data_IF_687026881379
#
_entry.id   IF_687026881379
#
_cell.length_a   1.000
_cell.length_b   1.000
_cell.length_c   1.000
_cell.angle_alpha   90.00
_cell.angle_beta   90.00
_cell.angle_gamma   90.00
#
_symmetry.space_group_name_H-M   'P 1'
#
loop_
_entity.id
_entity.type
_entity.pdbx_description
1 polymer ?
#
# COMPACT_ATOMS: atom_id res chain seq x y z
N UNK A 1 33.05 44.51 -53.50
CA UNK A 1 31.93 45.06 -53.61
C UNK A 1 31.15 43.74 -52.27
N UNK A 2 31.04 43.78 -50.88
CA UNK A 2 30.75 42.77 -50.23
C UNK A 2 29.27 42.45 -50.34
N UNK A 3 29.17 40.85 -49.61
CA UNK A 3 28.13 40.40 -48.82
C UNK A 3 28.44 39.02 -48.50
N UNK A 4 28.84 38.37 -47.57
CA UNK A 4 28.28 38.03 -45.84
C UNK A 4 27.74 36.39 -46.69
N UNK A 5 27.95 35.30 -46.08
CA UNK A 5 27.74 34.56 -46.06
C UNK A 5 26.46 34.11 -44.88
N UNK A 6 25.57 34.00 -44.59
CA UNK A 6 24.49 33.78 -43.69
C UNK A 6 24.35 32.07 -43.46
N UNK A 7 24.76 31.72 -42.00
CA UNK A 7 25.14 30.31 -41.76
C UNK A 7 23.83 30.11 -40.76
N UNK A 8 22.55 29.22 -41.35
CA UNK A 8 21.63 28.99 -41.02
C UNK A 8 21.98 28.28 -39.73
N UNK A 9 20.87 28.25 -38.15
CA UNK A 9 21.24 27.99 -37.36
C UNK A 9 20.02 26.61 -37.50
N UNK A 10 19.74 25.33 -36.84
CA UNK A 10 19.18 24.54 -36.48
C UNK A 10 18.76 24.48 -35.33
N UNK A 11 17.39 25.01 -34.91
CA UNK A 11 17.10 24.55 -33.51
C UNK A 11 16.64 22.96 -33.45
N UNK A 12 17.16 22.43 -32.79
CA UNK A 12 16.21 21.18 -32.64
C UNK A 12 15.02 20.80 -31.46
N UNK A 13 13.96 20.71 -31.50
CA UNK A 13 12.98 20.98 -30.92
C UNK A 13 12.68 19.62 -29.88
N UNK A 14 13.16 19.80 -29.16
CA UNK A 14 12.73 18.42 -28.24
C UNK A 14 11.23 18.20 -27.78
N UNK A 15 10.44 17.52 -28.26
CA UNK A 15 9.00 17.08 -27.99
C UNK A 15 9.53 15.66 -26.57
N UNK A 16 8.77 16.14 -25.08
CA UNK A 16 8.79 15.55 -24.16
C UNK A 16 7.55 15.43 -24.46
N UNK A 17 6.91 14.17 -24.68
CA UNK A 17 5.20 13.77 -24.73
C UNK A 17 5.54 13.52 -23.11
N UNK A 18 4.93 14.95 -22.05
CA UNK A 18 4.63 13.91 -20.82
C UNK A 18 3.01 13.84 -21.02
N UNK A 19 2.67 12.85 -20.74
CA UNK A 19 1.60 12.25 -20.21
C UNK A 19 0.77 12.53 -18.96
N UNK A 20 -0.68 13.33 -19.35
CA UNK A 20 -1.07 14.50 -18.14
C UNK A 20 -1.29 13.08 -17.65
N UNK A 21 -0.49 13.22 -16.07
CA UNK A 21 -1.26 12.43 -15.06
C UNK A 21 -2.58 13.18 -14.31
N UNK A 22 -3.69 12.33 -14.37
CA UNK A 22 -4.62 13.06 -14.00
C UNK A 22 -5.10 13.54 -12.66
N UNK A 23 -5.14 14.98 -12.76
CA UNK A 23 -4.91 16.08 -11.53
C UNK A 23 -6.18 15.41 -10.54
N UNK A 24 -5.96 15.30 -9.71
CA UNK A 24 -7.12 14.57 -8.40
C UNK A 24 -7.71 15.98 -8.42
N UNK A 25 -8.91 16.10 -8.13
CA UNK A 25 -9.55 17.10 -8.43
C UNK A 25 -9.50 17.57 -6.69
N UNK A 26 -9.04 18.55 -6.14
CA UNK A 26 -8.46 19.43 -4.97
C UNK A 26 -9.59 20.17 -4.67
N UNK A 27 -10.22 20.30 -4.88
CA UNK A 27 -11.78 21.10 -4.93
C UNK A 27 -12.34 20.83 -3.50
N UNK A 28 -12.11 20.08 -2.96
CA UNK A 28 -12.80 19.55 -1.58
C UNK A 28 -11.73 19.41 -0.79
N UNK A 29 -11.77 20.40 0.30
CA UNK A 29 -10.41 20.86 1.60
C UNK A 29 -10.91 19.41 2.32
N UNK A 30 -10.25 19.40 3.12
CA UNK A 30 -9.64 18.13 4.57
C UNK A 30 -11.29 17.80 5.07
N UNK A 31 -11.67 18.71 5.52
CA UNK A 31 -12.94 18.65 6.51
C UNK A 31 -14.04 18.17 5.45
N UNK A 32 -13.94 18.70 4.58
CA UNK A 32 -15.49 18.74 3.58
C UNK A 32 -15.63 17.02 2.68
N UNK A 33 -14.14 16.83 2.71
CA UNK A 33 -13.47 15.65 1.87
C UNK A 33 -14.19 14.47 3.22
N UNK A 34 -13.76 14.97 4.40
CA UNK A 34 -14.00 13.76 5.28
C UNK A 34 -15.08 13.42 5.75
N UNK A 35 -16.01 14.87 5.78
CA UNK A 35 -18.01 14.36 6.16
C UNK A 35 -18.38 14.32 4.61
N UNK A 36 -17.73 14.15 3.79
CA UNK A 36 -18.72 13.59 2.60
C UNK A 36 -18.93 11.60 2.21
N UNK A 37 -19.05 11.21 0.77
CA UNK A 37 -18.74 9.57 0.86
C UNK A 37 -17.30 9.54 0.51
N UNK A 38 -16.68 9.49 2.13
CA UNK A 38 -15.44 9.02 2.28
C UNK A 38 -15.29 7.62 2.06
N UNK A 39 -14.12 7.39 1.23
CA UNK A 39 -14.13 6.33 1.19
C UNK A 39 -12.00 5.98 0.92
N UNK A 40 -10.98 5.49 1.26
CA UNK A 40 -9.77 4.56 1.41
C UNK A 40 -9.87 4.42 -0.18
N UNK A 41 -8.40 4.50 -0.20
CA UNK A 41 -8.23 3.48 -1.77
C UNK A 41 -7.18 2.79 -1.14
N UNK A 42 -7.09 1.45 -1.01
CA UNK A 42 -5.76 0.52 -0.87
C UNK A 42 -4.90 0.02 -2.36
N UNK A 43 -4.40 0.78 -2.78
CA UNK A 43 -3.42 0.63 -4.25
C UNK A 43 -2.64 -0.61 -4.26
N UNK A 44 -2.40 -1.10 -5.56
CA UNK A 44 -1.52 -2.28 -5.27
C UNK A 44 -1.30 -3.47 -4.08
N UNK A 45 -2.70 -3.55 -3.11
CA UNK A 45 -2.20 -4.89 -2.63
C UNK A 45 -1.51 -6.52 -2.64
N UNK A 46 -0.60 -6.23 -2.27
CA UNK A 46 0.54 -7.37 -2.39
C UNK A 46 0.02 -8.26 -1.14
N UNK A 47 -0.18 -9.47 -1.46
CA UNK A 47 0.36 -10.83 -0.97
C UNK A 47 1.47 -11.82 -1.64
N UNK A 48 2.53 -12.42 -0.37
CA UNK A 48 3.25 -13.47 -0.69
C UNK A 48 4.01 -14.34 0.39
N UNK A 49 4.06 -15.71 0.09
CA UNK A 49 4.74 -16.16 1.54
C UNK A 49 5.54 -16.96 0.34
N UNK A 50 6.88 -17.49 1.23
CA UNK A 50 7.84 -18.28 1.16
C UNK A 50 7.79 -19.27 2.16
N UNK A 51 7.97 -20.32 1.66
CA UNK A 51 8.49 -21.99 2.19
C UNK A 51 9.34 -22.34 1.90
N UNK A 52 10.66 -22.13 2.84
CA UNK A 52 12.21 -22.85 2.14
C UNK A 52 12.42 -24.47 3.22
N UNK A 53 12.14 -25.38 3.09
CA UNK A 53 12.50 -26.44 3.62
C UNK A 53 14.18 -26.80 3.29
N UNK A 54 15.00 -26.72 4.07
CA UNK A 54 16.18 -27.60 4.72
C UNK A 54 16.65 -28.85 4.60
N UNK A 55 15.18 -29.22 5.17
CA UNK A 55 15.20 -30.88 5.72
C UNK A 55 13.69 -31.23 5.69
N UNK A 56 13.17 -31.68 5.40
CA UNK A 56 11.65 -32.60 5.45
C UNK A 56 11.31 -31.71 6.82
N UNK A 57 11.75 -31.85 8.00
CA UNK A 57 11.22 -31.75 9.02
C UNK A 57 11.61 -30.35 9.61
N UNK A 58 12.80 -29.30 8.60
CA UNK A 58 13.19 -27.99 8.71
C UNK A 58 12.71 -26.95 8.14
N UNK A 59 12.14 -26.41 8.31
CA UNK A 59 11.06 -25.15 7.53
C UNK A 59 11.37 -23.60 8.41
N UNK A 60 11.63 -22.98 7.25
CA UNK A 60 11.86 -21.02 7.70
C UNK A 60 10.74 -20.58 6.33
N UNK A 61 9.77 -19.99 7.17
CA UNK A 61 8.93 -19.61 6.60
C UNK A 61 8.17 -18.37 6.77
N UNK A 62 7.44 -17.37 5.85
CA UNK A 62 7.10 -15.98 5.72
C UNK A 62 5.91 -16.08 4.83
N UNK A 63 5.20 -14.98 5.12
CA UNK A 63 4.33 -14.39 4.52
C UNK A 63 4.35 -12.96 4.93
N UNK A 64 4.26 -11.94 3.50
CA UNK A 64 4.51 -10.54 3.63
C UNK A 64 3.19 -10.21 2.85
N UNK A 65 3.14 -8.68 3.56
CA UNK A 65 2.04 -7.62 2.64
C UNK A 65 2.58 -6.57 2.49
N UNK A 66 2.45 -5.96 1.05
CA UNK A 66 2.06 -4.78 0.99
C UNK A 66 1.19 -4.07 0.00
N UNK A 67 1.32 -2.61 0.37
CA UNK A 67 0.12 -1.69 -0.38
C UNK A 67 0.83 -0.61 0.21
N UNK A 68 -0.24 0.52 -0.46
CA UNK A 68 -0.19 1.98 -0.42
C UNK A 68 -1.38 2.40 0.21
N UNK A 69 -2.12 3.17 0.89
CA UNK A 69 -3.28 3.46 1.03
C UNK A 69 -3.10 5.63 0.82
N UNK A 70 -4.34 5.84 0.48
CA UNK A 70 -4.57 6.53 0.23
C UNK A 70 -5.73 7.24 1.08
N UNK A 71 -5.60 8.27 1.26
CA UNK A 71 -7.00 9.12 1.75
C UNK A 71 -7.75 10.54 1.16
N UNK A 72 -8.59 10.71 0.88
CA UNK A 72 -9.00 11.23 -0.55
C UNK A 72 -9.16 13.17 0.65
N UNK A 73 -9.30 12.94 1.77
CA UNK A 73 -9.27 14.05 2.52
C UNK A 73 -7.49 14.71 2.99
N UNK A 74 -6.60 13.94 2.18
CA UNK A 74 -5.21 13.78 2.64
C UNK A 74 -4.79 13.88 1.09
N UNK A 75 -5.23 14.36 -0.07
CA UNK A 75 -4.48 14.41 -1.20
C UNK A 75 -2.81 14.37 -1.73
N UNK A 76 -2.21 14.87 -0.35
CA UNK A 76 -0.59 14.99 -0.76
C UNK A 76 -0.34 13.77 -0.14
N UNK A 77 -0.78 12.83 0.62
CA UNK A 77 0.01 11.83 1.57
C UNK A 77 -0.66 10.64 1.05
N UNK A 78 0.49 9.90 1.00
CA UNK A 78 0.72 8.46 1.21
C UNK A 78 1.14 7.56 2.02
N UNK A 79 0.64 6.81 2.59
CA UNK A 79 1.21 5.63 3.59
C UNK A 79 1.50 4.39 2.77
N UNK A 80 2.58 3.83 3.05
CA UNK A 80 3.04 2.91 2.58
C UNK A 80 2.57 1.93 3.79
N UNK A 81 1.64 0.54 4.10
CA UNK A 81 1.96 -0.05 4.68
C UNK A 81 1.83 -1.86 4.48
N UNK A 82 3.30 -2.21 5.59
CA UNK A 82 3.99 -3.60 5.36
C UNK A 82 3.73 -4.32 6.58
N UNK A 83 3.99 -5.59 6.04
CA UNK A 83 4.02 -6.34 7.20
C UNK A 83 4.86 -7.93 6.92
N UNK A 84 5.51 -8.55 7.88
CA UNK A 84 6.39 -9.59 7.67
C UNK A 84 5.62 -10.23 9.10
N UNK A 85 4.87 -11.91 8.38
CA UNK A 85 4.78 -12.62 9.55
C UNK A 85 5.40 -13.92 9.50
N UNK A 86 5.71 -14.70 10.61
CA UNK A 86 5.82 -16.26 10.67
C UNK A 86 5.13 -17.40 11.32
N UNK A 87 3.93 -16.83 11.64
CA UNK A 87 2.90 -17.54 12.12
C UNK A 87 2.29 -18.48 10.55
N UNK A 88 2.26 -19.55 11.69
CA UNK A 88 2.18 -20.98 10.83
C UNK A 88 0.75 -20.83 10.11
N UNK A 89 1.09 -21.39 8.85
CA UNK A 89 0.14 -21.91 7.40
C UNK A 89 -0.49 -20.57 6.89
N UNK A 90 -0.85 -19.94 7.28
CA UNK A 90 -1.84 -18.69 7.08
C UNK A 90 -0.73 -17.27 6.78
N UNK A 91 0.19 -17.53 7.85
CA UNK A 91 1.26 -16.25 8.34
C UNK A 91 -0.20 -14.95 8.97
N UNK A 92 -1.19 -14.24 8.46
CA UNK A 92 -2.03 -13.39 8.69
C UNK A 92 -3.17 -13.79 9.39
N UNK A 93 -3.67 -13.69 10.72
CA UNK A 93 -5.41 -14.30 10.56
C UNK A 93 -6.12 -12.77 11.26
N UNK A 94 -5.77 -11.89 11.19
CA UNK A 94 -6.73 -10.82 11.29
C UNK A 94 -6.83 -10.43 12.66
N UNK A 95 -5.92 -10.36 13.36
CA UNK A 95 -5.61 -10.09 14.85
C UNK A 95 -4.50 -9.63 15.74
N UNK A 96 -3.24 -9.46 14.89
CA UNK A 96 -2.18 -8.20 14.76
C UNK A 96 -1.97 -6.77 14.22
N UNK A 97 -2.36 -5.88 14.57
CA UNK A 97 -2.17 -4.35 13.86
C UNK A 97 -1.07 -4.41 13.41
N UNK A 98 -0.48 -4.21 11.94
CA UNK A 98 0.61 -3.31 11.59
C UNK A 98 0.42 -1.82 11.14
N UNK A 99 1.37 -1.28 11.82
CA UNK A 99 1.19 -0.02 11.59
C UNK A 99 1.82 0.20 9.86
N UNK A 100 1.15 1.63 9.08
CA UNK A 100 1.79 1.93 7.93
C UNK A 100 2.34 2.92 8.42
N UNK A 101 3.80 3.55 7.43
CA UNK A 101 4.94 4.13 7.16
C UNK A 101 4.28 5.48 6.37
N UNK A 102 5.15 6.69 6.81
CA UNK A 102 4.56 8.03 5.92
C UNK A 102 6.28 8.50 5.50
N UNK A 103 6.76 8.90 4.13
CA UNK A 103 7.89 8.94 3.89
C UNK A 103 8.79 7.69 4.56
N UNK A 104 8.58 6.87 4.53
CA UNK A 104 9.52 5.58 5.21
C UNK A 104 9.72 5.79 6.89
N UNK A 105 9.34 6.75 7.74
CA UNK A 105 9.36 6.83 9.01
C UNK A 105 8.63 5.53 9.62
N UNK A 106 8.82 5.12 10.61
CA UNK A 106 8.38 3.63 11.41
C UNK A 106 8.31 4.38 12.56
N UNK A 107 6.96 3.93 12.98
CA UNK A 107 6.33 4.36 14.42
C UNK A 107 5.47 5.64 14.17
N UNK A 108 4.29 5.66 14.70
CA UNK A 108 3.65 7.01 14.52
C UNK A 108 4.50 8.13 15.57
N UNK A 109 4.07 9.48 15.27
CA UNK A 109 2.66 9.80 14.20
C UNK A 109 3.32 10.52 12.96
N UNK A 110 3.26 9.79 11.91
CA UNK A 110 2.82 10.45 10.53
C UNK A 110 1.82 11.34 10.71
N UNK A 111 1.67 12.43 9.42
CA UNK A 111 0.49 13.32 9.95
C UNK A 111 -0.92 13.06 10.14
N UNK A 112 -0.86 11.34 9.39
CA UNK A 112 -2.56 10.68 9.74
C UNK A 112 -2.17 9.12 10.04
N UNK A 113 -2.01 9.01 11.47
CA UNK A 113 -1.71 8.00 11.71
C UNK A 113 -2.62 6.83 11.28
N UNK A 114 -2.07 5.49 10.79
CA UNK A 114 -2.69 4.52 10.12
C UNK A 114 -2.58 3.11 10.28
N UNK A 115 -3.28 1.99 10.77
CA UNK A 115 -3.01 0.53 11.07
C UNK A 115 -3.71 -0.41 10.24
N UNK A 116 -2.97 -1.40 9.68
CA UNK A 116 -3.91 -2.80 9.42
C UNK A 116 -3.73 -3.59 9.86
N UNK A 117 -4.95 -4.69 9.35
CA UNK A 117 -4.90 -5.88 9.81
C UNK A 117 -5.60 -6.89 8.64
N UNK A 118 -4.75 -7.88 8.24
CA UNK A 118 -4.80 -8.82 7.33
C UNK A 118 -5.50 -10.22 7.72
N UNK A 119 -6.61 -11.08 7.24
CA UNK A 119 -6.59 -12.10 7.11
C UNK A 119 -6.61 -12.55 5.88
N UNK A 120 -5.35 -13.64 5.82
CA UNK A 120 -5.11 -14.98 4.70
C UNK A 120 -6.56 -15.19 4.35
N UNK A 121 -6.86 -16.15 5.39
CA UNK A 121 -8.22 -17.41 4.59
C UNK A 121 -9.33 -17.02 4.79
N UNK A 122 -9.46 -15.71 4.60
CA UNK A 122 -11.28 -14.68 4.68
C UNK A 122 -10.97 -13.66 3.55
N UNK A 123 -9.93 -13.66 3.39
CA UNK A 123 -9.73 -11.85 2.31
C UNK A 123 -9.92 -10.74 3.20
N UNK A 124 -10.14 -10.72 4.56
CA UNK A 124 -10.78 -9.89 5.19
C UNK A 124 -9.06 -8.36 5.33
N UNK A 125 -9.63 -7.15 4.84
CA UNK A 125 -8.43 -6.07 5.49
C UNK A 125 -9.19 -5.46 6.27
N UNK A 126 -9.08 -4.69 7.32
CA UNK A 126 -9.30 -3.94 8.09
C UNK A 126 -8.46 -2.62 8.17
N UNK A 127 -8.82 -1.50 8.16
CA UNK A 127 -8.05 -0.10 7.91
C UNK A 127 -8.48 0.42 9.21
N UNK A 128 -7.99 1.27 10.03
CA UNK A 128 -7.93 1.93 11.02
C UNK A 128 -6.85 3.42 10.87
N UNK A 129 -7.28 4.51 10.30
CA UNK A 129 -6.61 5.47 10.52
C UNK A 129 -7.24 6.86 11.21
N UNK A 130 -6.70 7.77 11.89
CA UNK A 130 -6.30 9.26 12.18
C UNK A 130 -5.90 10.19 11.89
N UNK A 131 -6.58 11.63 11.57
CA UNK A 131 -6.36 12.06 10.56
C UNK A 131 -6.83 13.71 11.37
N UNK A 132 -5.96 14.87 11.03
CA UNK A 132 -6.67 16.47 11.53
C UNK A 132 -7.01 17.18 10.74
N UNK A 133 -7.80 17.75 10.82
CA UNK A 133 -8.14 18.95 9.43
C UNK A 133 -8.02 20.32 9.83
N UNK A 134 -7.35 20.77 9.59
CA UNK A 134 -7.54 22.41 9.86
C UNK A 134 -7.71 23.51 9.08
N UNK A 135 -8.30 23.54 8.11
CA UNK A 135 -8.81 23.59 6.30
C UNK A 135 -10.03 24.60 6.96
N UNK A 136 -11.26 24.66 7.79
CA UNK A 136 -12.10 24.83 8.39
C UNK A 136 -12.18 26.06 9.35
N UNK A 137 -11.31 25.76 10.32
CA UNK A 137 -11.35 26.25 11.86
C UNK A 137 -10.09 25.93 12.39
N UNK A 138 -8.60 27.26 12.02
CA UNK A 138 -7.13 26.58 12.11
C UNK A 138 -6.98 26.46 14.02
N UNK A 139 -7.65 27.37 14.39
CA UNK A 139 -7.64 27.27 15.75
C UNK A 139 -8.17 26.37 16.50
N UNK A 140 -9.39 25.69 16.19
CA UNK A 140 -9.68 24.51 16.51
C UNK A 140 -10.11 22.93 15.55
N UNK A 141 -8.85 22.84 15.05
CA UNK A 141 -8.22 21.88 14.21
C UNK A 141 -9.39 20.32 14.34
N UNK A 142 -10.27 20.09 13.36
CA UNK A 142 -11.13 18.41 13.87
C UNK A 142 -10.29 17.57 14.15
N UNK A 143 -10.43 16.83 14.52
CA UNK A 143 -9.73 15.27 14.20
C UNK A 143 -10.50 14.07 14.17
N UNK A 144 -10.37 13.37 13.01
CA UNK A 144 -11.18 12.32 12.37
C UNK A 144 -10.22 11.03 12.68
N UNK A 145 -11.32 10.42 13.25
CA UNK A 145 -10.80 8.49 13.48
C UNK A 145 -11.87 7.79 12.20
N UNK A 146 -11.50 6.75 11.77
CA UNK A 146 -12.38 6.16 11.01
C UNK A 146 -12.05 4.82 11.25
N UNK A 147 -12.49 3.56 10.73
CA UNK A 147 -12.39 2.14 10.49
C UNK A 147 -12.90 1.64 9.48
N UNK A 148 -12.41 0.86 8.89
CA UNK A 148 -12.82 0.25 7.10
C UNK A 148 -12.75 -1.23 6.91
N UNK A 149 -13.56 -1.90 6.47
CA UNK A 149 -13.11 -3.10 5.93
C UNK A 149 -13.18 -3.20 4.52
N UNK A 150 -12.34 -4.47 3.71
CA UNK A 150 -12.59 -4.84 2.56
C UNK A 150 -12.22 -6.32 2.52
N UNK A 151 -13.42 -7.32 1.24
CA UNK A 151 -12.93 -8.44 1.33
C UNK A 151 -11.98 -8.44 0.06
N UNK A 152 -10.92 -8.91 0.20
CA UNK A 152 -9.82 -8.93 -0.76
C UNK A 152 -10.40 -10.25 -1.87
N UNK A 153 -10.56 -10.40 -2.85
CA UNK A 153 -10.01 -11.78 -3.97
C UNK A 153 -8.40 -11.66 -4.40
N UNK A 154 -8.27 -12.53 -3.81
CA UNK A 154 -7.00 -12.82 -4.22
C UNK A 154 -6.76 -13.54 -5.35
N UNK A 155 -6.08 -13.50 -6.37
CA UNK A 155 -5.56 -14.49 -7.62
C UNK A 155 -4.20 -15.23 -7.24
N UNK A 156 -3.79 -16.31 -6.50
CA UNK A 156 -2.54 -16.63 -6.66
C UNK A 156 -2.06 -17.54 -7.62
N UNK A 157 -1.02 -17.44 -7.14
CA UNK A 157 0.13 -19.06 -7.62
C UNK A 157 0.57 -19.42 -6.74
N UNK A 158 0.58 -20.81 -6.81
CA UNK A 158 1.26 -21.98 -5.61
C UNK A 158 2.26 -22.89 -6.39
N UNK A 159 3.83 -22.32 -6.49
CA UNK A 159 4.67 -23.38 -6.62
C UNK A 159 5.42 -23.64 -5.96
N UNK A 160 5.59 -25.37 -6.15
CA UNK A 160 6.68 -25.89 -5.11
C UNK A 160 7.77 -26.30 -6.30
N UNK A 161 8.86 -26.57 -5.96
CA UNK A 161 9.87 -27.00 -5.75
C UNK A 161 10.32 -27.86 -5.02
N UNK A 162 11.27 -29.11 -5.13
CA UNK A 162 11.99 -30.27 -4.47
C UNK A 162 13.09 -31.25 -5.12
N UNK A 163 13.90 -30.82 -4.58
CA UNK A 163 15.16 -31.52 -4.95
C UNK A 163 15.07 -33.03 -4.93
N UNK A 164 14.75 -33.99 -5.72
CA UNK A 164 14.90 -35.53 -5.89
C UNK A 164 15.87 -36.39 -5.29
N UNK A 165 17.31 -35.23 -5.61
CA UNK A 165 18.94 -36.18 -5.19
C UNK A 165 18.98 -35.33 -3.79
N UNK A 166 18.44 -34.72 -3.32
CA UNK A 166 19.20 -33.85 -2.03
C UNK A 166 19.72 -34.66 -1.09
N UNK A 167 21.04 -33.62 -0.63
CA UNK A 167 22.15 -33.89 0.15
C UNK A 167 22.02 -32.96 1.05
N UNK A 168 22.76 -33.66 2.44
CA UNK A 168 23.00 -32.58 3.84
C UNK A 168 23.49 -31.64 3.64
N UNK A 169 22.95 -30.18 3.83
CA UNK A 169 23.73 -28.81 3.63
C UNK A 169 23.09 -28.21 2.17
N UNK A 170 22.20 -28.80 1.31
CA UNK A 170 21.16 -28.40 0.68
C UNK A 170 19.71 -27.81 0.59
N UNK A 171 18.87 -26.76 -0.48
CA UNK A 171 17.73 -26.79 -0.03
C UNK A 171 16.88 -28.10 -0.25
N UNK A 172 15.97 -28.44 0.39
CA UNK A 172 15.16 -29.69 -0.11
C UNK A 172 14.21 -29.56 -0.80
N UNK A 173 13.41 -28.31 -0.46
CA UNK A 173 12.38 -28.19 -1.20
C UNK A 173 11.92 -26.65 -0.55
N UNK A 174 11.25 -26.33 -1.85
CA UNK A 174 10.79 -24.20 -1.66
C UNK A 174 9.53 -24.76 -2.29
N UNK A 175 8.85 -23.52 -1.62
CA UNK A 175 7.30 -23.34 -2.26
C UNK A 175 7.08 -21.83 -2.33
N UNK A 176 6.42 -21.32 -3.29
CA UNK A 176 6.55 -19.79 -3.66
C UNK A 176 4.69 -20.02 -3.90
N UNK A 177 4.06 -18.85 -2.74
CA UNK A 177 2.96 -18.24 -3.07
C UNK A 177 3.03 -16.97 -3.42
N UNK A 178 2.69 -16.49 -4.81
CA UNK A 178 2.56 -15.22 -5.14
C UNK A 178 1.26 -14.58 -5.65
N UNK A 179 0.44 -13.85 -5.28
CA UNK A 179 -1.00 -13.34 -5.41
C UNK A 179 -0.24 -11.84 -6.22
N UNK A 180 -1.62 -11.98 -7.30
CA UNK A 180 -1.66 -10.69 -7.81
C UNK A 180 -2.13 -9.68 -7.74
N UNK A 181 -1.52 -8.42 -7.66
CA UNK A 181 -1.72 -7.23 -6.94
C UNK A 181 -3.10 -6.66 -6.74
N UNK A 182 -3.88 -6.02 -6.07
CA UNK A 182 -5.34 -5.79 -6.15
C UNK A 182 -5.36 -4.82 -5.70
N UNK A 183 -6.10 -3.62 -6.43
CA UNK A 183 -6.61 -2.40 -6.11
C UNK A 183 -8.05 -2.05 -5.65
N UNK A 184 -8.28 -1.87 -4.39
CA UNK A 184 -10.10 -1.56 -3.69
C UNK A 184 -10.00 -0.37 -3.53
N UNK A 185 -11.23 0.32 -3.22
CA UNK A 185 -11.90 0.73 -2.15
C UNK A 185 -12.64 0.69 -1.08
N UNK A 186 -11.91 1.30 0.31
CA UNK A 186 -12.77 0.93 1.27
C UNK A 186 -13.47 1.71 1.80
N UNK A 187 -14.62 1.26 2.40
CA UNK A 187 -15.99 2.15 2.80
C UNK A 187 -15.71 1.99 4.47
N UNK A 188 -15.53 3.15 5.04
CA UNK A 188 -15.72 3.32 6.71
C UNK A 188 -16.79 2.51 6.90
N UNK A 189 -16.67 1.58 7.84
CA UNK A 189 -17.87 1.24 8.81
C UNK A 189 -18.15 2.09 10.25
N UNK A 190 -17.05 2.72 10.62
CA UNK A 190 -17.00 3.78 11.69
C UNK A 190 -16.30 4.88 11.40
N UNK A 191 -17.15 5.94 12.07
CA UNK A 191 -15.94 7.34 11.78
C UNK A 191 -16.73 8.35 13.04
N UNK A 192 -15.98 8.75 13.45
CA UNK A 192 -15.67 9.87 14.43
C UNK A 192 -14.71 11.05 14.23
N UNK A 193 -15.60 11.90 14.62
CA UNK A 193 -14.83 13.43 14.35
C UNK A 193 -14.90 14.36 15.77
N UNK A 194 -13.70 15.03 16.25
CA UNK A 194 -13.34 15.73 17.44
C UNK A 194 -13.41 16.87 17.12
N UNK A 195 -13.56 18.06 17.55
CA UNK A 195 -13.05 19.76 17.71
C UNK A 195 -12.62 20.30 18.49
#
# INVERSE_FOLDING_TARGET
MHRLAISLLAAAASYTCGSPVPSRDTSTGCSKASFSNFAWTVETFDFHASYVFTTPAHQNSYGFVDFNLTNPALPDLLASCTAQSSQLSEFFYGNLPYNCTFNGELGEPGPAPAKFTFSRSTGELDINQTWTCDDDDPQYPTTFSASGKANLTLDCTDTTWQNANWTLGQIYSDRVIQCAPVTVDVEPYQVSAVA
#
